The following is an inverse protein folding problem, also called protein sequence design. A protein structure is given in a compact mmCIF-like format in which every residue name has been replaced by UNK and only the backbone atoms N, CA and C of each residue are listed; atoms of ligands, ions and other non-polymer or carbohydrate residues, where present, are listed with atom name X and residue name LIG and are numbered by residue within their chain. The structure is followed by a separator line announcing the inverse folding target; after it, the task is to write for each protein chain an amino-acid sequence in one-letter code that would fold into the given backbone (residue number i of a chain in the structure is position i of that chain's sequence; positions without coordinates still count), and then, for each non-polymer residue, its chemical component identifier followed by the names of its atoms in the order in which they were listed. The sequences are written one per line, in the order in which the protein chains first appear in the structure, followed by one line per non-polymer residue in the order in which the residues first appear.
data_IF_407982162365
#
_entry.id   IF_407982162365
#
_cell.length_a   1.000
_cell.length_b   1.000
_cell.length_c   1.000
_cell.angle_alpha   90.00
_cell.angle_beta   90.00
_cell.angle_gamma   90.00
#
_symmetry.space_group_name_H-M   'P 1'
#
loop_
_entity.id
_entity.type
_entity.pdbx_description
1 polymer ?
#
# COMPACT_ATOMS: atom_id res chain seq x y z
N UNK A 1 25.02 28.83 -21.12
CA UNK A 1 24.81 28.70 -19.58
C UNK A 1 23.38 27.45 -20.24
N UNK A 2 23.45 26.30 -19.43
CA UNK A 2 22.48 25.10 -19.49
C UNK A 2 21.82 25.23 -18.28
N UNK A 3 20.38 25.97 -18.32
CA UNK A 3 20.11 25.82 -16.73
C UNK A 3 19.16 24.55 -16.57
N UNK A 4 19.89 23.51 -15.87
CA UNK A 4 19.06 22.50 -15.69
C UNK A 4 17.60 22.59 -15.12
N UNK A 5 16.72 22.36 -16.22
CA UNK A 5 15.23 22.46 -16.26
C UNK A 5 14.99 21.57 -14.56
N UNK A 6 14.27 22.44 -13.74
CA UNK A 6 13.51 22.01 -12.59
C UNK A 6 12.02 21.82 -12.75
N UNK A 7 12.09 20.40 -13.30
CA UNK A 7 10.95 19.43 -12.93
C UNK A 7 10.67 18.87 -11.19
N UNK A 8 9.24 19.50 -11.98
CA UNK A 8 8.17 19.32 -10.49
C UNK A 8 7.49 17.88 -10.16
N UNK A 9 8.12 17.15 -10.99
CA UNK A 9 8.45 15.44 -9.87
C UNK A 9 9.40 14.59 -10.50
N UNK A 10 10.10 14.08 -9.74
CA UNK A 10 11.36 12.51 -10.56
C UNK A 10 10.47 11.68 -9.95
N UNK A 11 10.79 10.56 -11.20
CA UNK A 11 10.25 9.50 -10.08
C UNK A 11 11.94 9.04 -10.21
N UNK A 12 12.11 8.26 -9.16
CA UNK A 12 13.48 7.40 -8.53
C UNK A 12 12.97 5.92 -8.04
N UNK A 13 13.66 5.07 -8.19
CA UNK A 13 13.91 3.58 -8.48
C UNK A 13 11.76 3.33 -8.13
N UNK A 14 11.32 3.74 -8.59
CA UNK A 14 9.51 4.04 -7.87
C UNK A 14 8.90 4.63 -7.44
N UNK A 15 9.64 5.63 -6.48
CA UNK A 15 9.41 6.55 -5.44
C UNK A 15 9.29 7.79 -6.46
N UNK A 16 8.06 8.64 -5.70
CA UNK A 16 8.01 9.92 -7.02
C UNK A 16 8.63 11.02 -5.79
N UNK A 17 9.42 11.56 -6.23
CA UNK A 17 10.18 12.95 -5.47
C UNK A 17 9.33 14.28 -5.75
N UNK A 18 8.67 14.88 -5.42
CA UNK A 18 7.89 16.31 -5.51
C UNK A 18 9.33 17.01 -5.34
N UNK A 19 8.80 18.61 -6.06
CA UNK A 19 10.00 19.48 -5.24
C UNK A 19 9.57 20.11 -4.33
N UNK A 20 8.25 20.07 -4.05
CA UNK A 20 7.53 20.68 -2.81
C UNK A 20 8.31 19.62 -1.54
N UNK A 21 9.23 18.51 -1.93
CA UNK A 21 9.07 17.14 -0.85
C UNK A 21 7.79 16.57 -0.17
N UNK A 22 6.33 17.18 -0.83
CA UNK A 22 5.25 15.86 -0.29
C UNK A 22 4.87 14.87 -1.05
N UNK A 23 4.73 13.90 -0.02
CA UNK A 23 4.41 12.84 -0.57
C UNK A 23 2.81 12.67 -1.36
N UNK A 24 2.28 13.25 -1.50
CA UNK A 24 0.91 13.04 -1.36
C UNK A 24 0.83 12.49 -3.24
N UNK A 25 1.52 13.39 -4.17
CA UNK A 25 1.36 12.35 -5.56
C UNK A 25 2.10 10.93 -5.17
N UNK A 26 3.16 10.53 -4.72
CA UNK A 26 3.93 9.53 -4.21
C UNK A 26 2.60 8.48 -3.67
N UNK A 27 1.98 9.24 -2.49
CA UNK A 27 0.66 8.59 -2.27
C UNK A 27 -0.48 8.06 -3.05
N UNK A 28 -0.95 9.02 -3.90
CA UNK A 28 -1.93 8.94 -4.81
C UNK A 28 -1.33 7.75 -5.58
N UNK A 29 -0.06 7.44 -6.25
CA UNK A 29 0.29 6.91 -7.51
C UNK A 29 0.51 5.43 -6.55
N UNK A 30 0.88 5.15 -5.78
CA UNK A 30 0.91 3.98 -4.55
C UNK A 30 -0.70 3.33 -4.28
N UNK A 31 -1.55 4.04 -3.92
CA UNK A 31 -3.02 3.60 -3.49
C UNK A 31 -3.61 3.49 -4.61
N UNK A 32 -3.65 4.19 -6.10
CA UNK A 32 -3.84 3.78 -7.29
C UNK A 32 -3.70 2.70 -7.53
N UNK A 33 -2.40 2.22 -7.56
CA UNK A 33 -1.50 0.86 -8.16
C UNK A 33 -1.83 0.01 -7.00
N UNK A 34 -2.01 0.01 -6.32
CA UNK A 34 -2.37 -1.31 -5.13
C UNK A 34 -4.18 -0.95 -5.06
N UNK A 35 -4.91 -0.24 -5.28
CA UNK A 35 -6.44 -0.53 -5.46
C UNK A 35 -6.81 -1.74 -6.75
N UNK A 36 -5.43 -1.60 -8.00
CA UNK A 36 -6.13 -2.26 -9.21
C UNK A 36 -5.56 -3.94 -8.50
N UNK A 37 -4.49 -3.96 -7.77
CA UNK A 37 -4.29 -4.99 -7.09
C UNK A 37 -5.32 -5.97 -6.38
N UNK A 38 -5.72 -5.08 -5.13
CA UNK A 38 -6.58 -5.14 -4.10
C UNK A 38 -7.87 -5.71 -5.62
N UNK A 39 -8.31 -5.13 -6.48
CA UNK A 39 -9.65 -5.33 -7.44
C UNK A 39 -9.04 -7.18 -7.78
N UNK A 40 -7.60 -7.17 -8.01
CA UNK A 40 -7.50 -9.14 -8.46
C UNK A 40 -7.77 -10.03 -7.54
N UNK A 41 -7.36 -9.44 -6.22
CA UNK A 41 -7.79 -10.14 -4.86
C UNK A 41 -9.16 -10.12 -4.77
N UNK A 42 -10.15 -9.53 -4.96
CA UNK A 42 -11.80 -9.38 -4.96
C UNK A 42 -12.08 -10.50 -6.13
N UNK A 43 -11.53 -10.47 -7.22
CA UNK A 43 -11.68 -11.65 -8.29
C UNK A 43 -11.40 -12.88 -8.09
N UNK A 44 -9.88 -12.94 -7.72
CA UNK A 44 -9.62 -14.58 -6.98
C UNK A 44 -10.66 -14.79 -5.89
N UNK A 45 -10.77 -14.15 -4.70
CA UNK A 45 -11.80 -14.62 -3.77
C UNK A 45 -13.42 -14.73 -4.38
N UNK A 46 -13.82 -14.41 -5.36
CA UNK A 46 -14.93 -14.57 -6.03
C UNK A 46 -14.84 -16.18 -6.77
N UNK A 47 -13.68 -16.41 -7.43
CA UNK A 47 -13.54 -17.62 -7.53
C UNK A 47 -13.07 -18.83 -6.96
N UNK A 48 -13.35 -18.36 -5.18
CA UNK A 48 -13.28 -19.75 -4.45
C UNK A 48 -12.04 -19.93 -4.19
N UNK A 49 -10.81 -19.34 -3.88
CA UNK A 49 -9.54 -19.27 -3.92
C UNK A 49 -9.81 -19.55 -1.71
N UNK A 50 -8.70 -20.61 -1.54
CA UNK A 50 -8.97 -20.33 0.23
C UNK A 50 -8.51 -19.49 0.39
N UNK A 51 -8.68 -18.94 1.79
CA UNK A 51 -8.47 -17.72 2.57
C UNK A 51 -7.00 -17.88 2.84
N UNK A 52 -6.23 -18.87 2.56
CA UNK A 52 -4.64 -19.19 3.02
C UNK A 52 -4.15 -18.54 1.95
N UNK A 53 -4.37 -18.64 0.48
CA UNK A 53 -3.95 -18.49 -1.03
C UNK A 53 -4.19 -17.22 -0.84
N UNK A 54 -5.42 -16.41 -0.75
CA UNK A 54 -5.79 -15.07 -0.81
C UNK A 54 -4.66 -14.45 0.30
N UNK A 55 -4.29 -14.97 1.29
CA UNK A 55 -3.44 -13.97 2.29
C UNK A 55 -1.82 -13.90 1.86
N UNK A 56 -1.64 -15.27 0.75
CA UNK A 56 -0.28 -15.43 0.31
C UNK A 56 -0.31 -14.36 -0.81
N UNK A 57 -1.08 -14.10 -1.55
CA UNK A 57 -1.40 -13.19 -2.50
C UNK A 57 -1.38 -11.49 -2.15
N UNK A 58 -1.99 -11.30 -0.96
CA UNK A 58 -2.58 -9.94 -0.74
C UNK A 58 -0.71 -9.87 -0.19
N UNK A 59 -0.20 -10.74 0.54
CA UNK A 59 1.13 -10.70 1.20
C UNK A 59 2.51 -10.47 -0.14
N UNK A 60 2.13 -11.20 -1.62
CA UNK A 60 2.98 -11.01 -2.38
C UNK A 60 2.89 -9.85 -3.65
N UNK A 61 1.92 -9.69 -3.21
CA UNK A 61 1.38 -8.49 -4.91
C UNK A 61 0.83 -7.48 -4.14
N UNK A 62 -0.50 -7.19 -3.07
CA UNK A 62 -0.57 -5.87 -2.61
C UNK A 62 0.38 -5.40 -1.58
N UNK A 63 0.84 -6.27 -1.08
CA UNK A 63 1.85 -5.46 -0.08
C UNK A 63 3.00 -4.95 -0.22
N UNK A 64 3.92 -5.42 -1.29
CA UNK A 64 4.78 -4.72 -1.81
C UNK A 64 4.91 -3.55 -2.34
N UNK A 65 3.80 -3.32 -3.05
CA UNK A 65 3.23 -1.78 -3.58
C UNK A 65 2.98 -0.84 -1.93
N UNK A 66 2.36 -1.17 -1.32
CA UNK A 66 2.13 -0.25 0.12
C UNK A 66 3.79 -0.05 0.70
N UNK A 67 4.23 -1.01 0.98
CA UNK A 67 5.43 -0.70 2.02
C UNK A 67 6.51 -0.12 1.43
N UNK A 68 6.91 -0.27 -0.41
CA UNK A 68 8.04 -0.33 -0.89
C UNK A 68 8.69 0.53 -1.09
N UNK A 69 10.11 0.85 -0.45
CA UNK A 69 10.42 2.30 0.44
C UNK A 69 9.83 3.44 0.92
N UNK A 70 8.95 2.41 2.36
CA UNK A 70 8.68 3.10 3.58
C UNK A 70 9.79 3.40 4.30
N UNK A 71 10.61 3.42 4.50
CA UNK A 71 11.91 3.81 5.62
C UNK A 71 12.03 5.67 4.47
N UNK A 72 12.05 5.63 3.26
CA UNK A 72 12.35 6.70 2.80
C UNK A 72 10.74 8.09 3.17
N UNK A 73 9.92 7.69 2.70
CA UNK A 73 8.91 8.63 2.75
C UNK A 73 7.76 8.34 4.18
N UNK A 74 7.76 7.09 5.11
CA UNK A 74 7.09 7.04 6.05
C UNK A 74 7.47 8.30 7.01
N UNK A 75 8.79 8.26 7.65
CA UNK A 75 9.37 9.67 8.38
C UNK A 75 8.90 10.50 8.46
N UNK A 76 8.15 11.40 7.41
CA UNK A 76 7.75 13.01 6.98
C UNK A 76 6.50 12.87 6.66
N UNK A 77 5.73 11.43 7.02
CA UNK A 77 4.12 11.28 6.15
C UNK A 77 3.12 11.96 7.13
N UNK A 78 2.12 12.86 6.55
CA UNK A 78 0.96 12.91 7.14
C UNK A 78 0.18 12.37 7.22
N UNK A 79 -0.35 12.64 8.35
CA UNK A 79 -1.64 11.40 8.87
C UNK A 79 -2.79 11.06 7.79
N UNK A 80 -3.37 12.20 7.42
CA UNK A 80 -3.92 11.52 6.21
C UNK A 80 -4.13 10.99 5.15
N UNK A 81 -2.38 10.96 4.80
CA UNK A 81 -1.88 9.89 4.15
C UNK A 81 -1.48 8.91 4.35
N UNK A 82 -1.30 8.81 5.14
CA UNK A 82 -0.97 6.96 6.49
C UNK A 82 -2.42 6.53 5.67
N UNK A 83 -3.40 7.30 6.47
CA UNK A 83 -4.98 6.86 6.83
C UNK A 83 -5.62 5.89 5.32
N UNK A 84 -4.43 6.96 3.96
CA UNK A 84 -5.55 6.45 2.52
C UNK A 84 -4.47 5.23 2.53
N UNK A 85 -3.40 4.79 3.06
CA UNK A 85 -2.62 3.54 2.79
C UNK A 85 -3.50 2.71 3.55
N UNK A 86 -3.52 2.92 5.05
CA UNK A 86 -4.75 2.25 5.59
C UNK A 86 -5.90 2.20 5.15
N UNK A 87 -6.36 2.70 4.39
CA UNK A 87 -7.79 2.38 4.03
C UNK A 87 -7.50 0.93 2.93
N UNK A 88 -6.97 0.80 1.92
CA UNK A 88 -6.36 -0.11 1.17
C UNK A 88 -5.76 -1.69 1.92
N UNK A 89 -5.72 -1.47 2.98
CA UNK A 89 -5.16 -2.69 3.90
C UNK A 89 -6.49 -3.14 4.22
N UNK A 90 -7.32 -2.35 5.08
CA UNK A 90 -8.39 -2.59 5.40
C UNK A 90 -9.22 -2.94 4.79
N UNK A 91 -9.92 -2.97 3.80
CA UNK A 91 -10.09 -3.48 2.30
C UNK A 91 -9.94 -4.85 2.04
N UNK A 92 -8.62 -4.90 1.85
CA UNK A 92 -7.77 -6.37 1.53
C UNK A 92 -8.31 -7.19 2.84
N UNK A 93 -8.34 -7.14 4.31
CA UNK A 93 -8.24 -7.57 4.89
C UNK A 93 -9.93 -8.12 5.05
N UNK A 94 -10.68 -6.62 5.01
CA UNK A 94 -12.11 -7.29 4.85
C UNK A 94 -12.60 -8.21 4.06
N UNK A 95 -11.92 -8.22 2.74
CA UNK A 95 -11.89 -9.16 1.65
C UNK A 95 -11.61 -10.26 2.51
N UNK A 96 -10.18 -10.57 2.36
CA UNK A 96 -9.51 -11.98 2.85
C UNK A 96 -10.98 -12.76 4.49
N UNK A 97 -11.29 -11.64 5.37
CA UNK A 97 -11.60 -12.18 6.55
C UNK A 97 -12.38 -11.48 6.53
N UNK A 98 -13.77 -11.77 6.07
CA UNK A 98 -15.30 -11.07 6.47
C UNK A 98 -16.14 -11.18 7.47
N UNK A 99 -15.46 -11.92 8.58
CA UNK A 99 -16.07 -12.14 10.00
C UNK A 99 -15.40 -11.33 10.94
N UNK A 100 -13.90 -11.31 11.15
CA UNK A 100 -13.32 -10.77 11.57
C UNK A 100 -12.75 -9.23 11.81
N UNK A 101 -12.93 -8.34 13.48
CA UNK A 101 -12.58 -7.11 13.44
C UNK A 101 -11.26 -7.03 13.38
N UNK A 102 -11.11 -5.49 12.49
CA UNK A 102 -9.79 -4.90 12.39
C UNK A 102 -8.87 -5.36 12.93
N UNK A 103 -8.90 -4.83 14.39
CA UNK A 103 -8.31 -5.00 15.14
C UNK A 103 -7.36 -6.43 16.03
N UNK A 104 -8.81 -7.44 15.47
CA UNK A 104 -8.51 -9.06 15.66
C UNK A 104 -7.32 -9.35 14.63
N UNK A 105 -7.78 -8.91 13.29
CA UNK A 105 -6.79 -9.52 12.48
C UNK A 105 -5.52 -8.71 12.43
N UNK A 106 -5.33 -7.97 12.87
CA UNK A 106 -4.49 -7.14 13.20
C UNK A 106 -3.14 -8.10 14.56
N UNK A 107 -3.74 -8.47 15.48
CA UNK A 107 -3.51 -9.32 16.53
C UNK A 107 -2.91 -10.12 15.83
N UNK A 108 -3.88 -11.26 15.08
CA UNK A 108 -3.55 -12.84 14.66
C UNK A 108 -2.87 -12.55 13.52
N UNK A 109 -2.97 -11.99 12.78
CA UNK A 109 -1.79 -11.36 11.52
C UNK A 109 -0.23 -10.77 11.73
N UNK A 110 -0.33 -10.08 13.05
CA UNK A 110 0.83 -9.02 13.04
C UNK A 110 2.20 -9.03 12.58
N UNK A 111 2.64 -10.67 12.61
CA UNK A 111 3.88 -10.81 12.18
C UNK A 111 3.70 -11.16 10.80
N UNK A 112 2.59 -11.39 9.92
CA UNK A 112 2.55 -11.20 8.45
C UNK A 112 2.04 -10.02 7.81
N UNK A 113 1.47 -9.30 8.49
CA UNK A 113 0.69 -7.69 7.98
C UNK A 113 1.62 -6.61 8.52
N UNK A 114 2.38 -6.64 9.31
CA UNK A 114 2.93 -5.60 10.08
C UNK A 114 4.40 -5.61 10.49
N UNK A 115 5.87 -5.85 9.48
CA UNK A 115 6.87 -5.83 9.77
C UNK A 115 7.53 -4.50 9.86
N UNK A 116 7.22 -3.39 9.90
CA UNK A 116 7.15 -2.15 10.60
C UNK A 116 6.46 -1.35 11.60
N UNK A 117 7.00 -1.79 12.75
CA UNK A 117 7.00 -1.28 14.14
C UNK A 117 8.06 -0.52 14.85
#
# INVERSE_FOLDING_TARGET
MGGIAQVCHAKLLGVTISQDLTWNKHVDNIVKKAGKRLYMLYQLKRAGITQKDLVSVYVSVVRPVLEYACPVWHTNLPRYLSDNIEVIQKRALKCIFPGLGYAEILRRYLDVLTWIR
#
